data_IF_205166128614
#
_entry.id   IF_205166128614
#
_cell.length_a   1.000
_cell.length_b   1.000
_cell.length_c   1.000
_cell.angle_alpha   90.00
_cell.angle_beta   90.00
_cell.angle_gamma   90.00
#
_symmetry.space_group_name_H-M   'P 1'
#
loop_
_entity.id
_entity.type
_entity.pdbx_description
1 polymer ?
#
# COMPACT_ATOMS: atom_id res chain seq x y z
N UNK A 1 -52.94 28.41 1.64
CA UNK A 1 -52.43 27.75 0.83
C UNK A 1 -52.31 26.33 1.33
N UNK A 2 -53.65 25.57 1.43
CA UNK A 2 -53.61 24.19 1.69
C UNK A 2 -53.28 23.13 0.54
N UNK A 3 -51.91 22.39 0.89
CA UNK A 3 -51.93 21.47 -0.10
C UNK A 3 -52.48 20.18 0.42
N UNK A 4 -53.09 19.61 -1.29
CA UNK A 4 -53.90 18.60 -0.83
C UNK A 4 -52.83 17.22 -0.40
N UNK A 5 -53.28 16.43 -0.34
CA UNK A 5 -53.35 15.04 -0.74
C UNK A 5 -51.86 14.29 -0.04
N UNK A 6 -51.42 13.84 1.50
CA UNK A 6 -50.11 13.23 1.93
C UNK A 6 -50.01 11.91 1.03
N UNK A 7 -50.75 11.53 -0.22
CA UNK A 7 -50.56 10.47 -0.83
C UNK A 7 -49.43 10.78 -2.07
N UNK A 8 -49.96 12.35 -2.17
CA UNK A 8 -48.95 13.24 -3.56
C UNK A 8 -47.49 13.32 -3.20
N UNK A 9 -47.43 13.72 -1.74
CA UNK A 9 -45.90 13.64 -1.11
C UNK A 9 -45.37 12.26 -1.21
N UNK A 10 -45.86 11.49 -0.56
CA UNK A 10 -45.49 10.23 -0.82
C UNK A 10 -44.94 9.96 -2.25
N UNK A 11 -45.58 9.76 -3.36
CA UNK A 11 -45.58 9.90 -4.68
C UNK A 11 -44.71 10.10 -5.03
N UNK A 12 -43.98 11.89 -4.54
CA UNK A 12 -43.15 12.46 -4.96
C UNK A 12 -41.68 11.89 -4.30
N UNK A 13 -41.66 11.38 -3.15
CA UNK A 13 -40.86 10.87 -2.89
C UNK A 13 -40.24 9.23 -3.05
N UNK A 14 -41.24 8.81 -3.34
CA UNK A 14 -40.40 7.03 -4.39
C UNK A 14 -39.99 7.54 -5.76
N UNK A 15 -40.78 8.64 -6.39
CA UNK A 15 -40.41 9.16 -7.86
C UNK A 15 -38.67 9.74 -8.00
N UNK A 16 -38.39 10.39 -5.95
CA UNK A 16 -37.01 11.34 -5.60
C UNK A 16 -35.98 9.68 -5.75
N UNK A 17 -36.34 8.82 -4.88
CA UNK A 17 -35.99 7.73 -4.64
C UNK A 17 -35.35 6.37 -5.85
N UNK A 18 -36.34 6.73 -6.63
CA UNK A 18 -36.04 5.83 -7.74
C UNK A 18 -34.98 6.71 -8.96
N UNK A 19 -35.49 7.84 -9.28
CA UNK A 19 -34.44 8.82 -9.90
C UNK A 19 -33.06 8.83 -9.12
N UNK A 20 -32.61 9.00 -7.97
CA UNK A 20 -31.32 8.92 -7.33
C UNK A 20 -30.65 7.72 -7.35
N UNK A 21 -31.64 6.54 -7.16
CA UNK A 21 -30.90 4.87 -7.08
C UNK A 21 -30.78 5.26 -8.84
N UNK A 22 -32.07 5.24 -9.57
CA UNK A 22 -31.67 4.94 -11.23
C UNK A 22 -30.01 6.02 -11.71
N UNK A 23 -30.22 7.36 -11.46
CA UNK A 23 -29.36 8.01 -11.99
C UNK A 23 -27.33 7.17 -10.93
N UNK A 24 -27.54 6.75 -10.02
CA UNK A 24 -26.87 6.08 -9.59
C UNK A 24 -26.14 4.89 -10.33
N UNK A 25 -26.96 3.86 -10.92
CA UNK A 25 -27.14 2.97 -11.34
C UNK A 25 -26.44 3.42 -12.52
N UNK A 26 -27.24 4.13 -13.39
CA UNK A 26 -26.09 5.19 -15.21
C UNK A 26 -25.11 6.16 -14.83
N UNK A 27 -24.25 6.30 -13.65
CA UNK A 27 -23.78 6.45 -13.56
C UNK A 27 -22.38 5.16 -13.56
N UNK A 28 -22.57 4.48 -12.28
CA UNK A 28 -21.62 3.33 -12.39
C UNK A 28 -21.51 2.43 -13.76
N UNK A 29 -22.58 2.60 -14.54
CA UNK A 29 -22.54 2.23 -16.41
C UNK A 29 -21.62 2.95 -16.94
N UNK A 30 -21.61 4.06 -16.88
CA UNK A 30 -20.68 5.49 -17.35
C UNK A 30 -18.95 5.06 -16.51
N UNK A 31 -19.35 4.76 -15.81
CA UNK A 31 -17.97 4.93 -14.73
C UNK A 31 -16.93 3.80 -15.17
N UNK A 32 -17.98 2.24 -15.34
CA UNK A 32 -17.46 1.22 -15.41
C UNK A 32 -16.13 0.70 -16.39
N UNK A 33 -16.37 1.42 -17.49
CA UNK A 33 -15.14 0.93 -18.54
C UNK A 33 -13.83 1.76 -17.95
N UNK A 34 -13.92 2.61 -17.09
CA UNK A 34 -12.74 3.63 -16.63
C UNK A 34 -12.19 2.47 -15.16
N UNK A 35 -13.27 2.30 -14.08
CA UNK A 35 -12.69 1.44 -13.72
C UNK A 35 -12.63 -0.14 -13.59
N UNK A 36 -12.13 -0.44 -14.91
CA UNK A 36 -11.56 -2.06 -15.57
C UNK A 36 -10.34 -2.07 -14.91
N UNK A 37 -9.28 -0.81 -14.76
CA UNK A 37 -8.07 -0.53 -13.87
C UNK A 37 -7.87 0.27 -13.16
N UNK A 38 -6.66 0.10 -12.41
CA UNK A 38 -6.69 0.75 -11.54
C UNK A 38 -6.14 2.86 -12.08
N UNK A 39 -6.04 2.59 -13.27
CA UNK A 39 -5.30 3.74 -13.53
C UNK A 39 -6.49 4.88 -14.30
N UNK A 40 -7.64 4.47 -13.98
CA UNK A 40 -8.59 4.67 -14.40
C UNK A 40 -8.88 5.32 -16.11
N UNK A 41 -8.59 4.37 -16.53
CA UNK A 41 -7.85 4.93 -18.27
C UNK A 41 -8.16 3.41 -18.97
N UNK A 42 -9.75 3.94 -20.02
CA UNK A 42 -10.19 2.84 -20.19
C UNK A 42 -9.70 2.56 -21.68
N UNK A 43 -9.95 1.08 -21.57
CA UNK A 43 -9.16 0.28 -23.04
C UNK A 43 -7.70 0.28 -22.54
N UNK A 44 -7.04 0.21 -21.92
CA UNK A 44 -5.99 0.16 -21.18
C UNK A 44 -5.29 -1.08 -20.25
N UNK A 45 -4.92 -1.60 -21.09
CA UNK A 45 -4.64 -3.29 -20.68
C UNK A 45 -3.63 -3.04 -20.00
N UNK A 46 -3.58 -2.96 -18.43
CA UNK A 46 -2.42 -3.37 -17.57
C UNK A 46 -1.48 -4.40 -17.96
N UNK A 47 -0.70 -5.22 -18.85
CA UNK A 47 -0.09 -6.35 -19.15
C UNK A 47 0.51 -5.63 -20.43
N UNK A 48 0.73 -4.49 -20.77
CA UNK A 48 1.55 -4.03 -21.61
C UNK A 48 3.11 -2.75 -21.68
N UNK A 49 3.60 -2.21 -22.04
CA UNK A 49 4.81 -1.98 -22.32
C UNK A 49 5.28 -0.64 -21.04
N UNK A 50 3.89 -0.77 -20.13
CA UNK A 50 4.28 0.09 -18.79
C UNK A 50 5.08 -0.83 -17.99
N UNK A 51 4.56 -2.13 -17.66
CA UNK A 51 4.94 -2.83 -16.95
C UNK A 51 6.89 -2.82 -17.14
N UNK A 52 7.04 -3.26 -18.31
CA UNK A 52 8.72 -3.24 -18.79
C UNK A 52 8.96 -1.63 -18.57
N UNK A 53 8.71 -0.57 -18.51
CA UNK A 53 9.48 0.10 -18.42
C UNK A 53 9.88 -0.03 -16.50
N UNK A 54 8.56 -0.06 -15.69
CA UNK A 54 9.31 -0.42 -14.65
C UNK A 54 9.98 -1.11 -14.23
N UNK A 55 10.07 -2.08 -14.80
CA UNK A 55 11.21 -3.55 -14.56
C UNK A 55 12.76 -2.77 -14.83
N UNK A 56 12.98 -2.10 -16.41
CA UNK A 56 14.15 -1.11 -16.73
C UNK A 56 14.41 -0.25 -15.86
N UNK A 57 13.47 0.57 -15.11
CA UNK A 57 14.05 1.45 -13.89
C UNK A 57 14.07 0.72 -12.48
N UNK A 58 13.27 -0.22 -11.97
CA UNK A 58 14.07 -1.53 -11.26
C UNK A 58 15.39 -1.77 -11.09
N UNK A 59 16.02 -2.26 -12.68
CA UNK A 59 17.14 -2.50 -12.77
C UNK A 59 18.22 -1.59 -12.52
N UNK A 60 17.48 -0.14 -13.44
CA UNK A 60 19.00 0.91 -13.17
C UNK A 60 19.27 1.50 -11.78
N UNK A 61 17.85 1.84 -11.17
CA UNK A 61 17.76 1.99 -9.70
C UNK A 61 18.56 0.75 -8.85
N UNK A 62 18.59 -0.04 -8.86
CA UNK A 62 19.63 -1.11 -7.80
C UNK A 62 20.51 -1.24 -8.39
N UNK A 63 21.10 -1.03 -9.44
CA UNK A 63 22.43 -0.96 -10.29
C UNK A 63 23.34 0.19 -10.37
N UNK A 64 22.74 1.52 -10.48
CA UNK A 64 23.20 3.06 -10.73
C UNK A 64 23.01 3.56 -9.88
N UNK A 65 23.53 4.19 -9.38
CA UNK A 65 23.62 5.74 -8.87
C UNK A 65 24.10 6.70 -9.20
N UNK A 66 23.27 6.72 -10.61
CA UNK A 66 22.54 8.03 -11.38
C UNK A 66 23.32 7.96 -12.72
N UNK A 67 22.96 8.10 -13.84
CA UNK A 67 22.85 8.14 -15.19
C UNK A 67 21.55 8.50 -16.11
N UNK A 68 22.02 8.73 -17.20
CA UNK A 68 20.77 8.87 -18.12
C UNK A 68 20.60 7.67 -18.63
N UNK A 69 19.30 6.90 -18.69
CA UNK A 69 18.22 5.65 -19.05
C UNK A 69 17.67 5.92 -20.49
N UNK A 70 18.66 4.91 -21.37
CA UNK A 70 18.08 4.82 -23.35
C UNK A 70 17.12 4.21 -23.12
N UNK A 71 15.68 4.34 -22.40
CA UNK A 71 14.44 3.87 -22.59
C UNK A 71 14.23 2.79 -23.96
N UNK A 72 14.80 3.19 -25.30
CA UNK A 72 14.62 2.68 -26.45
C UNK A 72 15.95 2.22 -27.29
N UNK A 73 16.75 2.40 -26.06
CA UNK A 73 18.11 1.39 -26.27
C UNK A 73 17.91 -0.32 -26.17
N UNK A 74 18.77 -1.14 -27.15
CA UNK A 74 18.40 -2.42 -27.03
C UNK A 74 19.05 -3.05 -25.97
N UNK A 75 19.92 -2.28 -25.26
CA UNK A 75 20.39 -2.92 -23.91
C UNK A 75 19.49 -3.00 -22.93
N UNK A 76 18.59 -1.95 -23.08
CA UNK A 76 17.62 -1.72 -21.86
C UNK A 76 16.53 -2.85 -22.25
N UNK A 77 16.54 -3.69 -23.41
CA UNK A 77 14.89 -4.40 -23.48
C UNK A 77 14.87 -5.99 -22.57
N UNK A 78 14.01 -5.72 -22.21
CA UNK A 78 13.56 -7.29 -21.14
C UNK A 78 12.74 -7.94 -21.62
N UNK A 79 13.36 -9.42 -21.92
CA UNK A 79 12.11 -10.31 -22.60
C UNK A 79 11.77 -11.01 -21.39
N UNK A 80 9.98 -10.61 -21.46
CA UNK A 80 9.11 -11.05 -20.45
C UNK A 80 8.12 -11.96 -21.26
N UNK A 81 8.07 -12.71 -20.03
CA UNK A 81 7.29 -13.77 -20.72
C UNK A 81 5.88 -13.31 -19.86
N UNK A 82 4.28 -13.68 -20.03
CA UNK A 82 3.58 -13.19 -20.46
C UNK A 82 2.20 -13.14 -18.93
N UNK A 83 3.29 -13.15 -17.98
CA UNK A 83 2.86 -12.97 -17.23
C UNK A 83 3.35 -12.05 -15.98
N UNK A 84 1.95 -11.10 -15.53
CA UNK A 84 1.82 -9.12 -15.47
C UNK A 84 1.97 -9.23 -14.06
N UNK A 85 3.11 -9.59 -13.46
CA UNK A 85 3.27 -9.53 -11.79
C UNK A 85 4.52 -8.55 -11.62
N UNK A 86 4.18 -6.95 -10.93
CA UNK A 86 5.54 -6.17 -10.97
C UNK A 86 6.05 -7.17 -9.90
N UNK A 87 7.26 -7.80 -10.34
CA UNK A 87 8.10 -8.11 -9.09
C UNK A 87 8.86 -6.51 -7.80
N UNK A 88 7.86 -6.52 -7.25
CA UNK A 88 8.84 -5.73 -6.26
C UNK A 88 9.83 -6.32 -5.18
N UNK A 89 10.80 -5.80 -5.03
CA UNK A 89 11.73 -6.25 -4.01
C UNK A 89 11.61 -6.22 -2.92
N UNK A 90 11.69 -6.93 -2.54
CA UNK A 90 11.49 -6.96 -0.68
C UNK A 90 12.37 -6.13 0.10
N UNK A 91 13.49 -6.04 -0.52
CA UNK A 91 14.39 -4.79 0.02
C UNK A 91 13.92 -3.20 0.19
N UNK A 92 13.37 -3.29 -0.92
CA UNK A 92 12.72 -1.88 -1.41
C UNK A 92 12.48 -1.13 -0.12
N UNK A 93 11.26 -1.53 0.17
CA UNK A 93 10.68 -1.04 1.51
C UNK A 93 11.69 -1.12 2.47
N UNK A 94 12.57 -1.66 2.72
CA UNK A 94 13.01 -1.59 3.80
C UNK A 94 14.28 -0.43 3.24
N UNK A 95 14.99 -0.05 2.17
CA UNK A 95 15.67 0.44 1.85
C UNK A 95 15.01 1.97 1.73
N UNK A 96 13.95 2.14 1.64
CA UNK A 96 13.04 3.53 1.39
C UNK A 96 12.88 3.80 2.57
N UNK A 97 12.28 2.81 3.67
CA UNK A 97 12.23 3.26 5.19
C UNK A 97 13.77 3.54 5.96
N UNK A 98 14.51 3.07 5.73
CA UNK A 98 16.10 3.59 5.94
C UNK A 98 16.72 4.91 5.29
N UNK A 99 15.93 5.13 4.39
CA UNK A 99 16.81 6.34 3.43
C UNK A 99 15.27 7.87 4.02
N UNK A 100 14.41 7.10 4.50
CA UNK A 100 13.06 8.63 4.56
C UNK A 100 13.42 8.30 6.07
N UNK A 101 13.19 7.45 6.62
CA UNK A 101 13.39 7.81 8.33
C UNK A 101 14.65 7.60 8.73
N UNK A 102 15.67 8.74 8.38
CA UNK A 102 16.66 9.01 9.76
C UNK A 102 16.30 8.52 11.12
N UNK A 103 14.53 8.36 11.41
CA UNK A 103 14.44 7.46 12.85
C UNK A 103 12.89 6.57 13.02
N UNK A 104 13.04 5.55 12.78
CA UNK A 104 11.89 4.83 13.64
C UNK A 104 10.92 5.47 14.60
N UNK A 105 10.54 5.94 14.52
CA UNK A 105 9.92 7.04 15.59
C UNK A 105 9.67 6.33 17.06
N UNK A 106 9.27 4.96 16.18
CA UNK A 106 8.90 3.98 17.80
C UNK A 106 10.55 2.79 17.60
N UNK A 107 11.47 3.32 18.37
CA UNK A 107 12.59 2.93 18.85
C UNK A 107 12.07 1.82 20.07
N UNK A 108 12.54 0.30 19.85
CA UNK A 108 12.18 -0.47 21.02
C UNK A 108 12.98 -0.25 21.85
N UNK A 109 12.74 -0.55 23.32
CA UNK A 109 13.58 -1.10 24.27
C UNK A 109 13.71 -2.47 24.80
N UNK A 110 12.51 -3.44 24.48
CA UNK A 110 12.80 -4.61 24.77
C UNK A 110 11.88 -5.28 23.43
N UNK A 111 12.76 -6.45 23.34
CA UNK A 111 12.26 -7.57 22.33
C UNK A 111 10.98 -8.07 22.78
N UNK A 112 10.89 -8.50 23.84
CA UNK A 112 9.26 -9.26 24.32
C UNK A 112 8.78 -8.42 25.69
N UNK A 113 7.74 -9.06 25.88
CA UNK A 113 6.57 -8.31 26.79
C UNK A 113 6.62 -8.68 28.42
N UNK A 114 8.02 -9.49 28.75
CA UNK A 114 8.74 -9.92 29.89
C UNK A 114 10.30 -9.51 30.23
N UNK A 115 10.05 -8.19 29.38
CA UNK A 115 11.71 -7.64 29.35
C UNK A 115 12.97 -8.51 29.69
N UNK A 116 12.85 -9.90 29.11
CA UNK A 116 14.38 -10.55 29.39
C UNK A 116 15.03 -9.77 28.48
N UNK A 117 14.88 -9.70 27.00
CA UNK A 117 15.82 -9.18 26.05
C UNK A 117 15.54 -7.85 25.68
N UNK A 118 17.05 -6.81 26.19
CA UNK A 118 17.03 -5.12 25.96
C UNK A 118 17.13 -5.10 24.67
N UNK A 119 16.85 -4.29 23.66
CA UNK A 119 17.20 -3.52 22.25
C UNK A 119 17.10 -2.34 22.56
N UNK A 120 17.38 -1.27 23.76
CA UNK A 120 17.75 -0.20 23.69
C UNK A 120 18.94 0.35 22.88
N UNK A 121 19.83 1.12 22.23
CA UNK A 121 20.60 1.27 21.59
C UNK A 121 21.21 1.41 22.38
N UNK A 122 21.31 2.73 24.26
CA UNK A 122 22.61 2.99 24.90
C UNK A 122 21.88 2.63 26.61
N UNK A 123 22.48 2.24 27.23
CA UNK A 123 21.93 2.11 28.19
C UNK A 123 21.19 3.72 29.25
N UNK A 124 21.71 4.26 28.98
CA UNK A 124 21.15 5.68 29.01
C UNK A 124 19.68 5.70 29.04
N UNK A 125 19.33 4.97 27.40
CA UNK A 125 17.89 5.06 26.53
C UNK A 125 17.15 3.93 27.72
N UNK A 126 17.92 2.42 27.92
CA UNK A 126 17.48 1.99 28.63
C UNK A 126 16.79 1.91 29.80
N UNK A 127 17.80 2.56 30.81
CA UNK A 127 17.71 3.43 32.13
C UNK A 127 15.99 4.07 32.36
N UNK A 128 16.41 5.32 31.44
CA UNK A 128 14.78 5.61 31.03
C UNK A 128 13.43 4.69 30.43
N UNK A 129 13.76 4.15 29.74
CA UNK A 129 12.64 3.19 29.43
C UNK A 129 12.17 2.45 30.80
N UNK A 130 13.00 1.84 31.61
CA UNK A 130 12.43 1.25 32.89
C UNK A 130 11.81 1.93 33.80
N UNK A 131 12.06 3.53 33.57
CA UNK A 131 11.74 4.55 34.62
C UNK A 131 10.81 5.06 33.72
N UNK A 132 10.23 5.43 32.81
CA UNK A 132 9.21 6.27 33.15
C UNK A 132 8.13 5.71 31.61
N UNK A 133 8.58 4.07 30.75
CA UNK A 133 7.98 3.80 29.15
C UNK A 133 7.47 2.23 29.61
N UNK A 134 7.48 1.92 31.26
CA UNK A 134 7.69 0.17 31.00
C UNK A 134 6.06 -0.15 30.75
N UNK A 135 5.09 0.93 30.97
CA UNK A 135 3.97 0.88 30.44
C UNK A 135 3.79 1.25 29.01
N UNK A 136 4.32 2.22 28.30
CA UNK A 136 4.14 1.86 27.28
C UNK A 136 4.06 0.90 25.84
N UNK A 137 2.92 0.45 25.62
CA UNK A 137 2.83 -0.88 24.67
C UNK A 137 4.29 -0.94 23.44
N UNK A 138 4.51 0.88 23.13
CA UNK A 138 5.20 1.09 21.66
C UNK A 138 6.88 0.61 21.91
N UNK A 139 6.92 0.48 23.36
CA UNK A 139 8.66 0.27 23.12
C UNK A 139 9.05 -1.26 23.15
N UNK A 140 7.61 -2.38 22.97
CA UNK A 140 8.01 -3.98 22.93
C UNK A 140 7.87 -3.86 21.39
N UNK A 141 8.92 -4.70 20.84
CA UNK A 141 8.75 -5.11 19.76
C UNK A 141 7.55 -6.46 19.22
N UNK A 142 7.14 -7.32 20.48
CA UNK A 142 6.89 -8.85 20.31
C UNK A 142 5.25 -8.26 20.19
N UNK A 143 4.41 -7.64 20.14
CA UNK A 143 3.07 -7.14 19.46
C UNK A 143 3.35 -6.70 18.07
N UNK A 144 4.13 -5.72 17.67
CA UNK A 144 4.57 -5.75 16.27
C UNK A 144 4.51 -7.38 15.54
N UNK A 145 5.73 -7.96 16.27
CA UNK A 145 6.22 -9.25 15.53
C UNK A 145 4.94 -10.16 15.69
N UNK A 146 3.76 -10.26 16.12
CA UNK A 146 2.62 -10.88 16.34
C UNK A 146 1.27 -10.88 16.12
N UNK A 147 1.58 -9.51 15.32
CA UNK A 147 0.41 -8.99 14.12
C UNK A 147 1.11 -9.42 12.81
N UNK A 148 1.94 -9.67 12.36
CA UNK A 148 2.70 -10.42 11.28
C UNK A 148 2.07 -11.96 10.69
N UNK A 149 1.11 -11.73 9.43
CA UNK A 149 0.89 -13.14 8.63
C UNK A 149 2.06 -14.04 8.90
N UNK A 150 2.91 -14.07 9.77
CA UNK A 150 4.19 -15.16 9.59
C UNK A 150 4.32 -15.84 8.06
N UNK A 151 3.02 -16.96 7.65
CA UNK A 151 2.79 -17.87 6.86
C UNK A 151 2.81 -17.05 5.49
N UNK A 152 2.26 -16.18 5.46
CA UNK A 152 2.19 -15.28 3.89
C UNK A 152 3.51 -14.49 3.93
N UNK A 153 4.08 -14.32 4.91
CA UNK A 153 5.28 -13.24 4.55
C UNK A 153 6.38 -14.18 3.86
N UNK A 154 6.51 -15.20 5.00
CA UNK A 154 7.55 -16.33 4.25
C UNK A 154 7.51 -16.67 2.77
N UNK A 155 6.17 -17.10 2.49
CA UNK A 155 5.93 -17.31 1.02
C UNK A 155 5.53 -16.52 0.13
N UNK A 156 5.50 -15.31 0.25
CA UNK A 156 5.80 -14.31 -0.99
C UNK A 156 7.06 -14.19 -1.03
N UNK A 157 8.06 -14.52 -0.13
CA UNK A 157 9.84 -13.81 -0.10
C UNK A 157 10.28 -15.57 -0.80
N UNK A 158 9.39 -16.97 -0.71
CA UNK A 158 10.34 -17.60 -1.52
C UNK A 158 9.63 -17.49 -2.92
N UNK A 159 8.93 -17.21 -3.33
CA UNK A 159 7.42 -16.98 -4.19
C UNK A 159 8.70 -15.84 -5.51
N UNK A 160 9.45 -15.13 -4.80
CA UNK A 160 10.37 -14.17 -5.19
C UNK A 160 11.31 -14.74 -6.10
#
# INVERSE_FOLDING_TARGET
MKLPGGRLRRALGVAYICACVGGSVWFLAIASPYLVNDLFWPAFAPRGAQTSLLDVFRLHLLGAAGGTIGIFDAASAIPRPTATKLKMQPTYHRQLLLSELKSLEIRPCWVDLAKRWELAHTLGRQLRCSAKEAANGAVFLKPVLRNVQWDLFMTYQDST
#
